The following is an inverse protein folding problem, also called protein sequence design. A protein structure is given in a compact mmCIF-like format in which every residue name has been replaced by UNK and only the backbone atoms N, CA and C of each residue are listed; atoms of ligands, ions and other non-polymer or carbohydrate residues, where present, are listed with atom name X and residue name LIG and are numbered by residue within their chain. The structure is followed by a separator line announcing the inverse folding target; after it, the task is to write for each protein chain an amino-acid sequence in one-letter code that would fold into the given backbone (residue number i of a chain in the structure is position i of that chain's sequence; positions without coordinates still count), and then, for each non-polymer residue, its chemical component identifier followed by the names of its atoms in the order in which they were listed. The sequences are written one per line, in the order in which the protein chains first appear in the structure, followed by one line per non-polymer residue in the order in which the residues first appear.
data_IF_483880733095
#
_entry.id   IF_483880733095
#
_cell.length_a   1.000
_cell.length_b   1.000
_cell.length_c   1.000
_cell.angle_alpha   90.00
_cell.angle_beta   90.00
_cell.angle_gamma   90.00
#
_symmetry.space_group_name_H-M   'P 1'
#
loop_
_entity.id
_entity.type
_entity.pdbx_description
1 polymer ?
#
# COMPACT_ATOMS: atom_id res chain seq x y z
N UNK A 1 -17.88 -10.40 3.95
CA UNK A 1 -18.36 -8.17 3.85
C UNK A 1 -19.35 -8.10 2.63
N UNK A 2 -19.76 -7.14 2.83
CA UNK A 2 -20.82 -6.82 1.38
C UNK A 2 -19.64 -6.21 0.59
N UNK A 3 -20.35 -6.67 -0.98
CA UNK A 3 -19.02 -6.40 -1.40
C UNK A 3 -19.18 -5.16 -1.87
N UNK A 4 -20.29 -4.33 -1.58
CA UNK A 4 -20.25 -2.60 -1.47
C UNK A 4 -19.12 -2.18 -0.36
N UNK A 5 -18.83 -2.54 0.52
CA UNK A 5 -17.89 -1.81 1.29
C UNK A 5 -16.49 -1.91 0.82
N UNK A 6 -15.72 -2.41 0.09
CA UNK A 6 -14.50 -3.22 -0.22
C UNK A 6 -14.24 -2.73 -2.08
N UNK A 7 -13.38 -1.56 -2.00
CA UNK A 7 -12.72 -0.84 -2.88
C UNK A 7 -11.20 -1.37 -3.26
N UNK A 8 -10.82 -1.54 -4.39
CA UNK A 8 -9.30 -1.91 -4.89
C UNK A 8 -8.40 -1.00 -5.23
N UNK A 9 -7.26 -0.30 -4.40
CA UNK A 9 -6.82 0.72 -5.45
C UNK A 9 -5.39 0.26 -4.93
N UNK A 10 -4.77 0.20 -6.65
CA UNK A 10 -3.22 0.24 -6.72
C UNK A 10 -2.48 1.53 -6.71
N UNK A 11 -1.66 1.60 -5.72
CA UNK A 11 -0.62 2.85 -6.38
C UNK A 11 0.58 2.55 -6.33
N UNK A 12 1.01 1.49 -6.23
CA UNK A 12 2.35 0.93 -6.67
C UNK A 12 3.43 2.11 -5.94
N UNK A 13 4.84 2.73 -6.39
CA UNK A 13 5.61 3.14 -6.46
C UNK A 13 5.29 4.40 -5.63
N UNK A 14 4.28 5.13 -5.95
CA UNK A 14 3.74 6.87 -5.93
C UNK A 14 3.52 7.31 -4.75
N UNK A 15 3.12 6.13 -3.62
CA UNK A 15 3.03 6.72 -2.49
C UNK A 15 4.10 5.75 -1.37
N UNK A 16 5.24 5.84 -1.25
CA UNK A 16 6.32 5.45 -0.48
C UNK A 16 6.81 5.91 0.77
N UNK A 17 6.58 4.85 1.78
CA UNK A 17 6.56 5.15 3.04
C UNK A 17 8.03 5.13 4.05
N UNK A 18 8.92 5.13 3.14
CA UNK A 18 10.30 4.82 3.10
C UNK A 18 11.45 4.92 2.01
N UNK A 19 12.13 5.23 2.09
CA UNK A 19 13.41 4.99 1.04
C UNK A 19 13.56 4.02 0.21
N UNK A 20 13.22 4.20 -1.10
CA UNK A 20 13.44 3.57 -2.21
C UNK A 20 15.13 2.77 -2.24
N UNK A 21 15.80 3.68 -1.66
CA UNK A 21 17.01 3.15 -2.19
C UNK A 21 17.53 2.07 -1.56
N UNK A 22 17.49 1.86 -0.29
CA UNK A 22 17.75 0.49 0.40
C UNK A 22 16.93 -0.78 0.23
N UNK A 23 17.43 -2.22 0.54
CA UNK A 23 16.45 -3.03 0.95
C UNK A 23 15.40 -3.07 2.04
N UNK A 24 15.65 -2.44 2.83
CA UNK A 24 14.77 -2.61 3.86
C UNK A 24 13.32 -1.11 4.01
N UNK A 25 14.06 -0.17 3.32
CA UNK A 25 13.20 0.77 3.07
C UNK A 25 12.15 0.15 1.59
N UNK A 26 12.52 -0.73 0.71
CA UNK A 26 11.90 -1.83 -0.29
C UNK A 26 11.08 -2.87 0.21
N UNK A 27 11.13 -3.27 1.28
CA UNK A 27 10.46 -3.96 2.09
C UNK A 27 9.45 -3.51 3.10
N UNK A 28 9.87 -2.32 3.27
CA UNK A 28 8.66 -1.69 3.95
C UNK A 28 7.14 -0.99 2.88
N UNK A 29 7.87 -1.34 1.68
CA UNK A 29 7.17 -0.64 1.07
C UNK A 29 5.99 -1.81 0.27
N UNK A 30 6.72 -2.69 0.15
CA UNK A 30 5.39 -3.79 -0.22
C UNK A 30 4.52 -4.49 0.68
N UNK A 31 3.49 -3.37 1.04
CA UNK A 31 2.09 -3.84 1.61
C UNK A 31 1.13 -2.80 1.24
N UNK A 32 0.51 -3.88 2.33
CA UNK A 32 -1.15 -3.41 1.91
C UNK A 32 -2.12 -2.85 3.16
N UNK A 33 -3.21 -1.59 2.14
CA UNK A 33 -3.03 -0.95 3.98
C UNK A 33 -4.72 -1.10 3.55
N UNK A 34 -5.52 -0.72 5.01
CA UNK A 34 -7.05 -1.11 5.17
C UNK A 34 -7.50 -0.02 5.39
N UNK A 35 -8.10 1.05 4.30
CA UNK A 35 -8.54 2.20 4.55
C UNK A 35 -10.12 2.64 4.76
N UNK A 36 -10.71 3.09 5.78
CA UNK A 36 -12.01 3.07 5.88
C UNK A 36 -12.34 3.97 4.46
N UNK A 37 -13.68 3.37 3.94
CA UNK A 37 -14.30 3.87 2.67
C UNK A 37 -15.55 5.16 3.40
#
# INVERSE_FOLDING_TARGET
ISPKRLAAYGVASLAPVASNKTEEGRAKNRRVELVEQ
#
